data_IF_370888901878
#
_entry.id   IF_370888901878
#
_cell.length_a   1.000
_cell.length_b   1.000
_cell.length_c   1.000
_cell.angle_alpha   90.00
_cell.angle_beta   90.00
_cell.angle_gamma   90.00
#
_symmetry.space_group_name_H-M   'P 1'
#
loop_
_entity.id
_entity.type
_entity.pdbx_description
1 polymer ?
#
# COMPACT_ATOMS: atom_id res chain seq x y z
N UNK A 1 17.54 0.51 -10.00
CA UNK A 1 16.62 1.06 -9.04
C UNK A 1 16.65 0.55 -7.86
N UNK A 2 16.98 1.86 -6.69
CA UNK A 2 16.51 1.88 -4.95
C UNK A 2 15.44 1.80 -4.97
N UNK A 3 14.94 1.36 -4.25
CA UNK A 3 13.45 1.49 -3.72
C UNK A 3 13.17 1.87 -2.00
N UNK A 4 13.15 2.75 -1.42
CA UNK A 4 12.87 3.42 -0.24
C UNK A 4 11.46 2.47 0.30
N UNK A 5 11.81 1.77 1.14
CA UNK A 5 10.54 1.07 1.93
C UNK A 5 10.40 1.11 3.56
N UNK A 6 9.25 1.52 4.42
CA UNK A 6 9.60 1.18 5.48
C UNK A 6 9.81 -0.26 6.24
N UNK A 7 10.48 -0.24 7.16
CA UNK A 7 11.09 -1.54 7.26
C UNK A 7 10.00 -2.49 7.69
N UNK A 8 10.33 -3.74 7.26
CA UNK A 8 9.24 -5.19 7.43
C UNK A 8 9.02 -5.43 9.30
N UNK A 9 7.84 -5.87 9.80
CA UNK A 9 7.48 -6.47 11.06
C UNK A 9 5.49 -6.94 10.79
N UNK A 10 5.48 -7.41 11.69
CA UNK A 10 4.86 -8.54 12.00
C UNK A 10 4.81 -9.72 11.05
N UNK A 11 5.67 -10.25 10.35
CA UNK A 11 5.67 -11.35 9.44
C UNK A 11 5.69 -10.44 8.12
N UNK A 12 5.38 -9.38 8.16
CA UNK A 12 4.96 -8.08 6.19
C UNK A 12 6.37 -7.78 5.83
N UNK A 13 6.80 -7.47 4.55
CA UNK A 13 7.64 -6.91 3.95
C UNK A 13 7.71 -5.42 4.02
N UNK A 14 6.89 -4.45 4.63
CA UNK A 14 6.84 -3.36 5.36
C UNK A 14 5.55 -3.40 6.07
N UNK A 15 4.93 -2.41 6.56
CA UNK A 15 3.78 -1.82 7.77
C UNK A 15 2.90 -1.27 6.53
N UNK A 16 3.55 -0.64 5.77
CA UNK A 16 2.35 0.55 4.77
C UNK A 16 1.89 -0.75 3.73
N UNK A 17 0.67 0.09 3.77
CA UNK A 17 -0.69 -0.65 2.99
C UNK A 17 0.33 -0.25 1.02
N UNK A 18 1.09 0.92 0.27
CA UNK A 18 1.38 1.34 -0.54
C UNK A 18 2.28 0.24 -0.98
N UNK A 19 3.50 0.69 0.15
CA UNK A 19 4.81 -0.11 -0.03
C UNK A 19 4.88 -1.68 -0.09
N UNK A 20 3.45 -2.14 0.41
CA UNK A 20 3.47 -3.49 0.22
C UNK A 20 2.91 -3.99 -1.07
N UNK A 21 1.49 -3.30 -1.61
CA UNK A 21 1.42 -3.22 -2.86
C UNK A 21 2.71 -3.31 -3.91
N UNK A 22 3.37 -2.08 -4.16
CA UNK A 22 4.68 -1.87 -4.50
C UNK A 22 5.47 -3.29 -4.51
N UNK A 23 5.87 -4.12 -3.41
CA UNK A 23 6.47 -4.83 -3.18
C UNK A 23 6.01 -5.90 -3.94
N UNK A 24 4.80 -6.42 -4.01
CA UNK A 24 4.19 -7.10 -4.41
C UNK A 24 4.15 -7.16 -5.64
N UNK A 25 3.69 -6.24 -7.07
CA UNK A 25 3.77 -5.60 -8.06
C UNK A 25 5.18 -5.91 -8.84
N UNK A 26 6.23 -5.26 -7.91
CA UNK A 26 7.90 -5.65 -8.54
C UNK A 26 8.07 -7.15 -8.40
N UNK A 27 7.29 -7.66 -7.26
CA UNK A 27 8.18 -9.20 -7.60
C UNK A 27 7.06 -10.29 -8.34
N UNK A 28 5.93 -9.96 -8.63
CA UNK A 28 5.19 -10.45 -9.59
C UNK A 28 5.97 -10.03 -11.25
N UNK A 29 6.32 -8.74 -11.12
CA UNK A 29 6.65 -8.38 -12.61
C UNK A 29 8.32 -9.13 -12.36
N UNK A 30 8.92 -9.92 -11.46
CA UNK A 30 10.78 -10.29 -11.81
C UNK A 30 11.32 -9.09 -12.23
N UNK A 31 10.66 -7.81 -11.63
CA UNK A 31 12.01 -6.25 -11.50
C UNK A 31 13.22 -6.48 -10.76
N UNK A 32 14.17 -6.35 -11.06
CA UNK A 32 15.82 -6.36 -10.37
C UNK A 32 15.15 -4.71 -9.51
N UNK A 33 14.63 -4.76 -8.28
CA UNK A 33 14.38 -3.51 -7.99
C UNK A 33 15.46 -3.65 -6.42
N UNK A 34 16.43 -3.12 -6.48
CA UNK A 34 16.76 -3.15 -5.04
C UNK A 34 16.02 -2.82 -3.63
N UNK A 35 15.36 -2.82 -3.07
CA UNK A 35 14.41 -2.56 -1.73
C UNK A 35 15.88 -2.20 -0.67
N UNK A 36 15.66 -0.84 -0.19
CA UNK A 36 16.21 0.04 0.73
C UNK A 36 15.07 -0.13 1.73
N UNK A 37 15.31 -0.76 3.31
CA UNK A 37 14.33 -0.09 3.97
C UNK A 37 15.26 1.17 5.02
N UNK A 38 14.42 1.78 4.96
CA UNK A 38 14.48 3.25 5.79
C UNK A 38 13.07 3.72 6.37
N UNK A 39 14.00 4.38 7.72
CA UNK A 39 13.00 5.16 8.90
C UNK A 39 12.97 6.60 8.97
N UNK A 40 13.03 7.43 8.02
CA UNK A 40 13.94 8.50 7.55
C UNK A 40 13.19 9.35 6.58
N UNK A 41 11.79 9.90 7.09
CA UNK A 41 10.96 9.85 6.28
C UNK A 41 10.89 11.93 5.15
N UNK A 42 12.09 12.31 6.25
CA UNK A 42 12.31 13.48 5.36
C UNK A 42 13.61 13.61 4.16
N UNK A 43 14.04 12.19 3.47
CA UNK A 43 14.32 12.17 2.61
C UNK A 43 13.45 11.87 1.39
N UNK A 44 12.10 11.99 1.50
CA UNK A 44 11.23 12.45 0.45
C UNK A 44 10.81 13.42 0.30
N UNK A 45 11.16 14.36 -0.87
CA UNK A 45 10.54 15.60 -1.20
C UNK A 45 9.05 15.54 -0.35
N UNK A 46 7.86 14.67 -0.89
CA UNK A 46 6.62 15.07 0.07
C UNK A 46 6.58 14.79 1.61
N UNK A 47 7.58 14.19 2.07
CA UNK A 47 7.41 14.23 3.53
C UNK A 47 6.70 12.58 3.51
N UNK A 48 6.21 11.82 2.86
CA UNK A 48 5.48 10.52 2.94
C UNK A 48 6.76 9.20 2.13
N UNK A 49 6.56 8.26 2.78
CA UNK A 49 7.18 7.26 2.37
C UNK A 49 6.61 6.47 1.15
N UNK A 50 5.31 7.08 0.26
CA UNK A 50 4.89 6.61 -1.14
C UNK A 50 6.12 6.68 -2.18
N UNK A 51 6.71 5.52 -1.79
CA UNK A 51 8.17 5.25 -3.17
C UNK A 51 8.50 6.05 -3.58
N UNK A 52 10.03 6.01 -3.05
CA UNK A 52 11.22 6.96 -3.79
C UNK A 52 11.62 6.08 -4.68
N UNK A 53 11.58 6.38 -5.92
CA UNK A 53 12.60 5.62 -7.09
C UNK A 53 14.07 6.94 -7.24
N UNK A 54 14.93 5.98 -6.71
CA UNK A 54 16.34 6.85 -7.32
C UNK A 54 16.68 6.08 -8.47
N UNK A 55 16.74 6.68 -9.37
CA UNK A 55 17.72 7.01 -10.47
C UNK A 55 18.33 8.08 -10.29
N UNK A 56 19.64 7.51 -10.43
CA UNK A 56 21.05 8.57 -10.09
C UNK A 56 20.80 10.44 -10.66
N UNK A 57 19.72 11.00 -11.06
CA UNK A 57 19.32 12.67 -11.66
C UNK A 57 17.78 12.87 -11.08
N UNK A 58 16.57 11.87 -10.69
CA UNK A 58 15.61 12.36 -10.61
C UNK A 58 14.98 11.28 -9.45
N UNK A 59 13.96 12.28 -8.34
CA UNK A 59 13.71 11.66 -7.18
C UNK A 59 12.46 11.91 -7.70
N UNK A 60 11.61 10.54 -8.35
CA UNK A 60 10.09 10.65 -8.75
C UNK A 60 9.21 9.61 -7.04
N UNK A 61 8.52 10.64 -6.28
CA UNK A 61 7.46 10.55 -5.57
C UNK A 61 6.59 9.60 -6.38
N UNK A 62 5.63 8.83 -6.15
CA UNK A 62 5.32 7.51 -6.45
C UNK A 62 3.97 7.63 -4.87
N UNK A 63 2.97 8.49 -5.31
CA UNK A 63 1.97 7.92 -4.69
C UNK A 63 0.77 7.19 -5.06
N UNK A 64 1.32 6.19 -4.71
CA UNK A 64 0.17 4.82 -3.98
C UNK A 64 -1.10 4.80 -5.35
N UNK A 65 -0.97 4.28 -6.58
CA UNK A 65 -1.78 3.81 -7.34
C UNK A 65 -0.91 3.24 -7.90
N UNK A 66 -1.55 1.95 -8.32
CA UNK A 66 -1.01 0.63 -8.79
C UNK A 66 -1.06 0.88 -10.47
N UNK A 67 -1.70 1.78 -10.98
CA UNK A 67 -1.18 1.91 -12.36
C UNK A 67 -0.26 3.06 -12.46
N UNK A 68 0.34 4.00 -11.57
CA UNK A 68 1.23 4.80 -11.59
C UNK A 68 2.46 4.36 -11.38
N UNK A 69 2.35 3.11 -10.84
CA UNK A 69 3.68 2.49 -10.40
C UNK A 69 3.99 1.73 -12.26
N UNK A 70 2.81 1.36 -12.75
CA UNK A 70 3.06 0.45 -14.21
C UNK A 70 3.26 1.22 -15.61
N UNK A 71 3.22 2.58 -14.88
CA UNK A 71 3.28 4.02 -16.03
C UNK A 71 4.85 4.35 -15.52
N UNK A 72 5.58 4.27 -14.19
CA UNK A 72 6.64 4.64 -13.54
C UNK A 72 7.74 3.66 -13.89
N UNK A 73 7.34 2.08 -13.79
CA UNK A 73 8.26 0.99 -14.70
C UNK A 73 7.94 1.05 -16.15
N UNK A 74 7.02 1.02 -16.51
CA UNK A 74 7.67 1.71 -18.32
C UNK A 74 8.09 2.42 -18.54
N UNK A 75 8.03 3.85 -17.81
CA UNK A 75 9.04 5.07 -18.20
C UNK A 75 10.60 4.98 -17.81
N UNK A 76 10.61 3.99 -16.53
CA UNK A 76 11.97 3.82 -16.04
C UNK A 76 12.90 2.54 -17.08
N UNK A 77 11.95 2.13 -18.12
CA UNK A 77 13.13 1.33 -19.43
C UNK A 77 12.91 -0.14 -19.41
N UNK A 78 12.17 -0.44 -18.48
CA UNK A 78 11.79 -1.94 -17.99
C UNK A 78 10.89 -2.10 -18.53
N UNK A 79 10.31 -3.05 -19.84
CA UNK A 79 9.23 -3.10 -20.29
C UNK A 79 8.39 -4.73 -19.22
N UNK A 80 8.24 -4.01 -18.19
CA UNK A 80 6.95 -4.71 -17.49
C UNK A 80 5.82 -4.84 -18.15
N UNK A 81 5.38 -5.83 -18.89
CA UNK A 81 4.42 -5.95 -19.40
C UNK A 81 3.70 -6.93 -18.65
N UNK A 82 2.68 -5.65 -17.45
CA UNK A 82 1.39 -6.79 -16.77
C UNK A 82 0.14 -7.36 -17.68
N UNK A 83 -0.08 -6.29 -18.35
CA UNK A 83 -0.96 -5.77 -18.66
C UNK A 83 -1.52 -5.94 -20.81
N UNK A 84 -0.40 -6.62 -21.23
CA UNK A 84 -0.39 -6.84 -23.16
C UNK A 84 -1.48 -7.79 -23.06
N UNK A 85 -2.08 -8.52 -22.24
CA UNK A 85 -3.22 -9.54 -22.59
C UNK A 85 -4.63 -9.89 -22.10
N UNK A 86 -4.59 -8.22 -20.72
CA UNK A 86 -6.03 -7.87 -20.65
C UNK A 86 -7.11 -7.01 -22.03
N UNK A 87 -8.09 -8.02 -22.14
CA UNK A 87 -8.87 -6.89 -22.70
C UNK A 87 -8.96 -5.35 -22.06
N UNK A 88 -9.73 -4.80 -22.66
CA UNK A 88 -10.29 -3.02 -22.07
C UNK A 88 -11.46 -3.32 -21.56
N UNK A 89 -12.01 -4.40 -21.06
CA UNK A 89 -13.29 -4.71 -20.45
C UNK A 89 -12.31 -5.26 -19.16
N UNK A 90 -11.81 -6.21 -19.04
CA UNK A 90 -11.04 -6.71 -17.63
C UNK A 90 -10.01 -5.51 -17.10
N UNK A 91 -9.86 -4.69 -18.13
CA UNK A 91 -8.95 -3.39 -17.28
C UNK A 91 -9.76 -2.39 -16.66
N UNK A 92 -11.20 -2.07 -17.06
CA UNK A 92 -12.09 -1.39 -16.66
C UNK A 92 -12.62 -2.15 -15.30
N UNK A 93 -13.17 -3.13 -15.18
CA UNK A 93 -12.99 -4.14 -14.10
C UNK A 93 -12.24 -4.20 -12.85
N UNK A 94 -10.61 -4.16 -13.38
CA UNK A 94 -9.42 -3.80 -12.14
C UNK A 94 -9.74 -2.73 -11.69
N UNK A 95 -9.68 -1.27 -12.36
CA UNK A 95 -9.85 -0.69 -12.03
C UNK A 95 -10.82 0.17 -11.46
N UNK A 96 -11.97 -0.26 -11.71
CA UNK A 96 -13.41 -0.28 -10.87
C UNK A 96 -12.89 -1.20 -9.50
N UNK A 97 -12.98 -2.44 -9.59
CA UNK A 97 -12.00 -2.70 -7.81
C UNK A 97 -11.32 -2.09 -7.33
N UNK A 98 -10.09 -2.13 -7.84
CA UNK A 98 -9.54 -0.54 -7.44
C UNK A 98 -9.91 0.75 -6.43
N UNK A 99 -10.72 1.42 -6.96
CA UNK A 99 -11.22 1.95 -6.73
C UNK A 99 -12.13 1.97 -5.43
N UNK A 100 -13.19 0.67 -5.53
CA UNK A 100 -14.03 0.18 -4.70
C UNK A 100 -13.22 0.16 -3.56
N UNK A 101 -12.61 -0.76 -3.23
CA UNK A 101 -11.03 -1.27 -2.56
C UNK A 101 -10.12 0.08 -1.48
N UNK A 102 -10.10 1.10 -2.51
CA UNK A 102 -9.58 2.38 -1.95
C UNK A 102 -10.89 3.29 -1.66
N UNK A 103 -12.11 3.02 -1.60
CA UNK A 103 -13.41 3.60 -1.12
C UNK A 103 -14.21 2.77 0.12
N UNK A 104 -13.83 1.64 0.34
CA UNK A 104 -14.41 1.27 1.51
C UNK A 104 -13.08 0.54 1.97
N UNK A 105 -12.46 0.24 1.84
CA UNK A 105 -11.43 -1.25 2.71
C UNK A 105 -10.31 -0.47 2.93
N UNK A 106 -9.58 0.92 2.87
CA UNK A 106 -8.85 2.06 3.34
C UNK A 106 -9.12 2.56 4.39
N UNK A 107 -10.69 3.53 4.37
CA UNK A 107 -10.47 3.94 5.45
C UNK A 107 -10.99 2.74 6.87
N UNK A 108 -11.15 1.65 6.53
CA UNK A 108 -11.37 1.06 7.60
C UNK A 108 -10.10 0.13 8.15
N UNK A 109 -9.47 0.36 7.88
CA UNK A 109 -7.82 -0.22 7.69
C UNK A 109 -7.01 0.94 8.13
N UNK A 110 -6.82 2.32 7.76
CA UNK A 110 -7.29 3.24 8.14
C UNK A 110 -7.75 3.94 10.05
N UNK A 111 -8.88 3.90 10.07
CA UNK A 111 -9.21 3.65 11.69
C UNK A 111 -8.43 2.91 12.49
N UNK A 112 -8.85 1.31 11.59
CA UNK A 112 -7.87 0.01 12.62
C UNK A 112 -6.70 0.54 13.06
N UNK A 113 -5.76 1.14 12.77
CA UNK A 113 -4.42 1.39 12.87
C UNK A 113 -4.16 2.63 13.71
N UNK A 114 -4.58 3.44 13.06
CA UNK A 114 -4.67 5.32 13.71
C UNK A 114 -5.83 5.65 14.85
N UNK A 115 -6.45 5.22 14.68
CA UNK A 115 -7.76 5.74 15.15
C UNK A 115 -8.19 4.91 16.88
N UNK A 116 -8.30 3.42 16.51
CA UNK A 116 -8.38 2.86 17.66
C UNK A 116 -7.31 3.12 19.03
N UNK A 117 -8.04 3.38 20.06
CA UNK A 117 -6.77 4.07 20.72
C UNK A 117 -5.88 2.82 21.42
N UNK A 118 -6.82 1.16 21.22
CA UNK A 118 -6.23 -0.08 21.49
C UNK A 118 -5.09 -0.15 20.92
N UNK A 119 -5.22 -0.71 19.84
CA UNK A 119 -4.52 -0.91 18.31
C UNK A 119 -3.33 0.60 18.74
N UNK A 120 -3.75 1.09 18.58
CA UNK A 120 -2.59 2.57 18.32
C UNK A 120 -1.59 2.65 19.50
N UNK A 121 -2.06 2.55 20.65
CA UNK A 121 -1.62 2.50 22.04
C UNK A 121 -0.35 1.26 21.80
N UNK A 122 -1.17 0.53 21.84
CA UNK A 122 -0.11 -1.06 21.91
C UNK A 122 0.73 -1.10 20.51
N UNK A 123 0.50 -0.66 19.30
CA UNK A 123 1.13 -0.80 18.02
C UNK A 123 1.85 -0.28 17.81
N UNK A 124 1.05 0.50 17.27
CA UNK A 124 0.91 1.56 15.77
C UNK A 124 1.88 2.74 16.32
N UNK A 125 1.67 3.49 17.24
CA UNK A 125 2.57 4.07 18.42
C UNK A 125 4.27 3.75 19.15
N UNK A 126 3.77 3.13 19.50
CA UNK A 126 5.32 1.99 19.73
C UNK A 126 6.29 1.98 19.01
N UNK A 127 5.51 1.52 17.52
CA UNK A 127 6.60 0.63 16.22
C UNK A 127 7.09 2.16 15.75
N UNK A 128 6.18 2.76 15.84
CA UNK A 128 6.77 4.10 14.84
C UNK A 128 7.76 4.82 15.60
N UNK A 129 7.39 5.07 16.86
CA UNK A 129 8.69 5.82 17.54
C UNK A 129 9.31 5.26 18.32
N UNK A 130 10.15 3.31 17.92
CA UNK A 130 11.07 3.67 18.14
C UNK A 130 11.60 3.29 16.31
N UNK A 131 11.58 3.78 15.83
CA UNK A 131 12.19 3.60 14.42
C UNK A 131 12.23 5.08 14.18
N UNK A 132 11.86 6.40 14.51
CA UNK A 132 11.93 7.81 14.20
C UNK A 132 12.34 8.30 15.63
N UNK A 133 13.25 9.09 15.01
CA UNK A 133 14.49 9.81 16.06
C UNK A 133 12.78 11.04 17.07
N UNK A 134 13.63 10.86 17.62
CA UNK A 134 13.52 11.28 19.07
C UNK A 134 13.59 13.54 18.39
N UNK A 135 13.06 14.31 18.13
CA UNK A 135 11.68 14.80 18.49
C UNK A 135 10.54 14.20 17.11
N UNK A 136 11.14 14.08 16.31
CA UNK A 136 10.32 14.08 15.01
C UNK A 136 9.35 12.75 15.01
N UNK A 137 9.63 12.01 15.88
CA UNK A 137 8.63 10.77 16.13
C UNK A 137 7.14 11.27 16.66
N UNK A 138 7.10 12.45 17.74
CA UNK A 138 6.12 12.75 18.04
C UNK A 138 4.97 13.65 17.26
N UNK A 139 6.13 14.75 16.52
CA UNK A 139 5.26 15.38 15.25
C UNK A 139 4.79 14.60 14.46
N UNK A 140 5.57 13.54 13.86
CA UNK A 140 5.45 12.73 12.47
C UNK A 140 3.45 12.25 12.99
N UNK A 141 3.88 11.52 14.11
CA UNK A 141 2.74 10.45 15.00
C UNK A 141 1.46 11.62 14.98
N UNK A 142 1.33 12.45 15.46
CA UNK A 142 0.47 13.70 15.90
C UNK A 142 -0.02 14.28 14.14
N UNK A 143 1.08 14.55 13.10
CA UNK A 143 0.28 15.33 12.21
C UNK A 143 -0.22 13.75 11.39
N UNK A 144 0.26 12.18 11.28
CA UNK A 144 -0.17 11.33 10.51
C UNK A 144 -1.78 11.39 11.26
N UNK A 145 -1.67 10.79 12.54
CA UNK A 145 -3.32 11.04 13.19
C UNK A 145 -4.12 11.74 12.71
N UNK A 146 -4.01 13.36 12.95
CA UNK A 146 -4.78 14.58 12.95
C UNK A 146 -5.00 14.68 11.29
N UNK A 147 -4.08 14.23 10.23
CA UNK A 147 -4.88 13.91 8.75
C UNK A 147 -5.55 12.73 8.68
N UNK A 148 -5.54 11.68 8.87
CA UNK A 148 -6.65 10.69 9.25
C UNK A 148 -7.60 10.50 10.35
N UNK A 149 -7.76 11.41 11.31
CA UNK A 149 -8.99 12.04 11.11
C UNK A 149 -9.81 12.83 10.91
N UNK A 150 -8.91 13.62 9.99
CA UNK A 150 -9.90 14.63 8.85
C UNK A 150 -10.73 14.02 7.63
N UNK A 151 -9.50 12.87 7.52
CA UNK A 151 -9.95 12.27 6.28
C UNK A 151 -11.03 11.36 6.69
N UNK A 152 -11.19 10.91 8.14
CA UNK A 152 -12.50 10.33 8.27
C UNK A 152 -13.67 10.91 9.14
N UNK A 153 -13.30 12.23 9.56
CA UNK A 153 -14.40 13.04 10.09
C UNK A 153 -15.87 12.96 9.29
N UNK A 154 -15.99 12.48 8.44
CA UNK A 154 -17.21 12.52 7.50
C UNK A 154 -17.82 11.73 7.68
N UNK A 155 -17.36 10.65 8.11
CA UNK A 155 -18.15 8.93 8.15
C UNK A 155 -18.28 8.53 9.60
N UNK A 156 -18.91 7.90 10.00
CA UNK A 156 -18.86 7.09 10.87
C UNK A 156 -18.86 5.60 11.10
N UNK A 157 -18.12 5.66 12.68
CA UNK A 157 -17.13 4.53 12.69
C UNK A 157 -17.51 3.48 12.32
N UNK A 158 -18.87 2.89 12.74
CA UNK A 158 -19.68 1.88 12.66
C UNK A 158 -20.01 1.53 10.88
N UNK A 159 -19.87 2.89 9.82
CA UNK A 159 -20.56 2.40 8.62
C UNK A 159 -19.00 2.11 8.32
N UNK A 160 -17.85 2.47 8.59
CA UNK A 160 -16.73 2.43 8.03
C UNK A 160 -16.59 1.14 7.74
N UNK A 161 -16.72 0.26 9.59
CA UNK A 161 -16.22 -1.26 9.66
C UNK A 161 -17.16 -2.16 9.31
N UNK A 162 -18.58 -1.51 8.92
CA UNK A 162 -19.74 -2.64 8.46
C UNK A 162 -19.12 -2.28 6.87
N UNK A 163 -18.90 -0.92 6.44
CA UNK A 163 -18.47 -1.37 4.45
C UNK A 163 -17.09 -2.25 4.75
N UNK A 164 -16.25 -1.99 5.61
CA UNK A 164 -15.01 -2.66 5.25
C UNK A 164 -15.14 -4.32 5.59
N UNK A 165 -16.16 -4.42 6.18
CA UNK A 165 -16.23 -5.79 6.62
C UNK A 165 -16.87 -6.55 5.57
N UNK A 166 -18.18 -5.87 4.52
CA UNK A 166 -18.65 -6.21 3.65
C UNK A 166 -17.89 -6.42 2.36
N UNK A 167 -16.86 -5.56 2.06
CA UNK A 167 -15.77 -5.83 1.21
C UNK A 167 -14.93 -6.97 1.38
N UNK A 168 -14.88 -7.37 2.83
CA UNK A 168 -14.06 -8.66 3.12
C UNK A 168 -14.47 -9.63 2.69
N UNK A 169 -15.91 -9.99 2.97
CA UNK A 169 -17.10 -10.71 2.85
C UNK A 169 -17.29 -11.02 0.81
N UNK A 170 -17.17 -9.82 0.62
CA UNK A 170 -17.23 -9.77 -0.68
C UNK A 170 -16.60 -10.80 -1.53
N UNK A 171 -15.03 -10.62 -1.17
CA UNK A 171 -14.17 -11.76 -1.41
C UNK A 171 -14.36 -13.29 -1.21
N UNK A 172 -14.78 -13.51 -0.51
CA UNK A 172 -15.49 -14.66 -0.82
C UNK A 172 -16.74 -15.52 -1.53
N UNK A 173 -17.68 -14.30 -1.96
CA UNK A 173 -18.84 -14.43 -3.14
C UNK A 173 -17.80 -14.69 -4.81
N UNK A 174 -16.73 -13.41 -4.97
CA UNK A 174 -16.54 -13.69 -6.12
C UNK A 174 -15.43 -14.34 -6.42
N UNK A 175 -14.78 -15.27 -6.05
CA UNK A 175 -13.88 -16.24 -6.82
C UNK A 175 -14.50 -17.55 -7.70
N UNK A 176 -15.76 -17.08 -7.78
CA UNK A 176 -16.23 -17.77 -9.05
C UNK A 176 -16.37 -17.13 -10.32
N UNK A 177 -15.83 -16.66 -10.61
CA UNK A 177 -15.58 -15.44 -12.04
C UNK A 177 -14.34 -15.27 -12.83
N UNK A 178 -13.33 -16.04 -11.59
CA UNK A 178 -12.14 -15.68 -12.18
C UNK A 178 -10.97 -17.55 -12.37
N UNK A 179 -12.72 -18.11 -13.12
CA UNK A 179 -12.42 -19.73 -13.34
C UNK A 179 -11.38 -19.90 -14.56
N UNK A 180 -10.78 -19.21 -14.96
CA UNK A 180 -9.47 -19.96 -16.41
C UNK A 180 -8.15 -19.84 -15.94
N UNK A 181 -7.49 -18.92 -14.47
CA UNK A 181 -6.03 -18.19 -14.62
C UNK A 181 -5.81 -18.10 -13.32
N UNK A 182 -6.51 -18.96 -12.44
CA UNK A 182 -6.37 -19.21 -10.98
C UNK A 182 -5.27 -20.02 -10.55
N UNK A 183 -4.34 -20.23 -11.41
CA UNK A 183 -2.71 -20.45 -10.91
C UNK A 183 -2.18 -19.05 -9.96
N UNK A 184 -2.24 -17.68 -10.12
CA UNK A 184 -1.56 -16.56 -9.74
C UNK A 184 -1.90 -16.56 -8.56
N UNK A 185 -3.30 -17.22 -7.74
CA UNK A 185 -3.46 -16.65 -6.67
C UNK A 185 -2.87 -17.47 -5.41
N UNK A 186 -2.91 -18.41 -5.37
CA UNK A 186 -2.32 -19.98 -4.71
C UNK A 186 -0.53 -19.26 -4.54
N UNK A 187 0.09 -19.02 -5.69
CA UNK A 187 1.69 -18.89 -5.68
C UNK A 187 1.50 -17.01 -4.56
N UNK A 188 0.44 -16.61 -4.65
CA UNK A 188 0.87 -15.33 -4.09
C UNK A 188 0.74 -15.56 -2.21
N UNK A 189 0.20 -16.96 -2.28
CA UNK A 189 0.32 -16.95 -0.53
C UNK A 189 1.80 -17.23 -0.58
N UNK A 190 2.38 -18.07 -0.68
CA UNK A 190 3.75 -19.19 -1.00
C UNK A 190 4.80 -18.15 -1.70
N UNK A 191 4.74 -16.64 -1.93
CA UNK A 191 5.76 -15.41 -2.00
C UNK A 191 5.75 -14.68 -1.26
N UNK A 192 5.02 -14.50 -0.14
CA UNK A 192 5.14 -13.76 1.70
C UNK A 192 5.88 -14.71 2.67
N UNK A 193 6.48 -15.85 2.44
CA UNK A 193 7.12 -16.86 3.21
C UNK A 193 8.46 -16.70 2.70
#
# INVERSE_FOLDING_TARGET
MELHVWPADFGLPSIDVSCLQFLACAKMCASPVSVVYSSSPWNSPTGKYSIVQYSSQDIRVVSAFLLRFVEVLRKSGQEVVIDAELTASEKSQIDAFSCYLQQYLNPAVLHTFWLDDLNYSTVTHHWYSSRLSFPYNMYYLEKHRKRIQRFLSDKTVTVIMKDGLEVTFARLVFPAQFSSHSIWIYEMIHILD
#
